data_IF_288239165970
#
_entry.id   IF_288239165970
#
_cell.length_a   1.000
_cell.length_b   1.000
_cell.length_c   1.000
_cell.angle_alpha   90.00
_cell.angle_beta   90.00
_cell.angle_gamma   90.00
#
_symmetry.space_group_name_H-M   'P 1'
#
loop_
_entity.id
_entity.type
_entity.pdbx_description
1 polymer ?
#
# COMPACT_ATOMS: atom_id res chain seq x y z
N UNK A 1 94.77 -44.71 -60.97
CA UNK A 1 93.71 -44.51 -62.42
C UNK A 1 92.87 -44.19 -62.11
N UNK A 2 92.47 -43.22 -62.52
CA UNK A 2 91.07 -41.82 -62.85
C UNK A 2 90.00 -41.58 -62.24
N UNK A 3 89.94 -39.91 -61.91
CA UNK A 3 88.90 -39.58 -61.26
C UNK A 3 87.40 -39.75 -61.99
N UNK A 4 86.92 -39.48 -61.67
CA UNK A 4 85.53 -38.33 -61.70
C UNK A 4 84.31 -38.38 -60.53
N UNK A 5 84.12 -37.54 -59.62
CA UNK A 5 83.42 -36.46 -59.86
C UNK A 5 82.02 -36.76 -59.42
N UNK A 6 81.01 -36.62 -58.06
CA UNK A 6 79.47 -36.05 -58.67
C UNK A 6 79.05 -35.73 -57.22
N UNK A 7 78.31 -34.76 -56.99
CA UNK A 7 77.75 -33.70 -57.48
C UNK A 7 77.37 -33.00 -55.71
N UNK A 8 77.92 -31.82 -55.51
CA UNK A 8 77.58 -30.68 -55.01
C UNK A 8 75.65 -30.51 -54.50
N UNK A 9 74.85 -30.73 -53.63
CA UNK A 9 74.18 -29.47 -52.64
C UNK A 9 73.67 -29.37 -51.46
N UNK A 10 73.15 -28.47 -51.56
CA UNK A 10 73.05 -28.69 -49.15
C UNK A 10 71.34 -28.41 -48.91
N UNK A 11 71.29 -28.80 -47.95
CA UNK A 11 69.52 -28.24 -47.10
C UNK A 11 70.35 -27.89 -45.74
N UNK A 12 69.89 -26.64 -46.04
CA UNK A 12 70.20 -25.66 -45.52
C UNK A 12 68.55 -25.19 -44.21
N UNK A 13 68.76 -25.60 -43.04
CA UNK A 13 67.96 -24.98 -42.02
C UNK A 13 66.41 -24.45 -42.12
N UNK A 14 66.21 -25.82 -41.74
CA UNK A 14 64.45 -25.72 -40.81
C UNK A 14 64.39 -26.56 -39.83
N UNK A 15 65.15 -25.64 -38.53
CA UNK A 15 65.10 -25.73 -37.55
C UNK A 15 65.28 -25.50 -36.51
N UNK A 16 65.04 -24.11 -36.71
CA UNK A 16 64.93 -22.75 -35.83
C UNK A 16 63.98 -23.00 -34.90
N UNK A 17 62.55 -23.10 -35.65
CA UNK A 17 61.48 -22.68 -35.25
C UNK A 17 61.03 -23.78 -33.59
N UNK A 18 61.41 -25.35 -34.29
CA UNK A 18 61.71 -25.92 -33.39
C UNK A 18 62.36 -26.08 -32.01
N UNK A 19 63.36 -25.85 -32.26
CA UNK A 19 64.49 -25.51 -31.46
C UNK A 19 63.67 -24.06 -30.32
N UNK A 20 63.54 -22.94 -30.67
CA UNK A 20 63.15 -21.77 -30.11
C UNK A 20 61.45 -22.55 -29.76
N UNK A 21 60.52 -23.14 -30.18
CA UNK A 21 59.50 -23.76 -29.53
C UNK A 21 59.94 -24.65 -28.39
N UNK A 22 60.84 -25.60 -28.28
CA UNK A 22 60.78 -26.56 -27.29
C UNK A 22 61.83 -25.52 -26.07
N UNK A 23 62.40 -24.60 -26.63
CA UNK A 23 63.60 -23.80 -25.20
C UNK A 23 62.24 -23.12 -24.53
N UNK A 24 61.29 -22.46 -25.24
CA UNK A 24 60.03 -21.52 -25.16
C UNK A 24 59.73 -22.18 -24.35
N UNK A 25 58.78 -23.56 -24.64
CA UNK A 25 57.97 -24.56 -23.15
C UNK A 25 59.08 -25.09 -22.37
N UNK A 26 60.83 -25.34 -22.68
CA UNK A 26 61.19 -25.70 -21.33
C UNK A 26 61.46 -24.79 -20.50
N UNK A 27 61.32 -23.45 -21.09
CA UNK A 27 61.47 -22.19 -20.52
C UNK A 27 60.47 -21.89 -18.96
N UNK A 28 59.13 -21.95 -19.75
CA UNK A 28 57.43 -21.74 -19.48
C UNK A 28 57.22 -22.69 -18.13
N UNK A 29 58.01 -23.96 -18.79
CA UNK A 29 57.80 -25.33 -18.28
C UNK A 29 59.16 -25.33 -16.60
N UNK A 30 59.93 -24.94 -16.83
CA UNK A 30 60.89 -24.30 -15.44
C UNK A 30 60.57 -23.21 -14.68
N UNK A 31 59.89 -21.85 -15.39
CA UNK A 31 59.05 -21.26 -14.45
C UNK A 31 57.70 -21.79 -13.69
N UNK A 32 57.28 -22.53 -14.29
CA UNK A 32 56.11 -22.75 -13.69
C UNK A 32 55.90 -24.16 -12.88
N UNK A 33 57.74 -24.89 -13.07
CA UNK A 33 57.90 -25.73 -12.44
C UNK A 33 58.48 -25.02 -10.72
N UNK A 34 59.06 -23.80 -11.15
CA UNK A 34 59.86 -22.83 -10.01
C UNK A 34 58.66 -22.67 -9.46
N UNK A 35 57.34 -21.75 -10.02
CA UNK A 35 56.37 -21.31 -9.24
C UNK A 35 55.55 -22.04 -8.73
N UNK A 36 55.56 -23.71 -9.27
CA UNK A 36 54.83 -24.95 -8.15
C UNK A 36 55.72 -25.45 -7.08
N UNK A 37 57.39 -25.05 -7.08
CA UNK A 37 57.74 -25.81 -5.83
C UNK A 37 57.63 -25.19 -4.72
N UNK A 38 56.32 -24.33 -4.32
CA UNK A 38 55.85 -23.82 -2.97
C UNK A 38 54.45 -23.61 -2.58
N UNK A 39 54.24 -24.80 -2.07
CA UNK A 39 52.95 -25.29 -1.91
C UNK A 39 51.84 -24.29 -1.34
N UNK A 40 51.85 -23.71 -2.09
CA UNK A 40 50.68 -22.28 -1.29
C UNK A 40 49.94 -21.47 -2.31
N UNK A 41 50.55 -22.14 -4.13
CA UNK A 41 49.71 -20.64 -5.10
C UNK A 41 48.93 -21.02 -5.63
N UNK A 42 48.17 -22.56 -5.46
CA UNK A 42 46.84 -22.39 -6.00
C UNK A 42 45.50 -21.84 -5.00
N UNK A 43 46.05 -21.29 -4.17
CA UNK A 43 44.99 -20.05 -4.11
C UNK A 43 44.91 -18.90 -3.82
N UNK A 44 45.91 -18.25 -4.88
CA UNK A 44 45.98 -16.97 -5.03
C UNK A 44 45.42 -16.74 -6.75
N UNK A 45 46.02 -17.55 -7.86
CA UNK A 45 44.72 -17.96 -9.12
C UNK A 45 43.73 -17.98 -9.00
N UNK A 46 43.21 -18.53 -7.95
CA UNK A 46 41.54 -18.04 -7.66
C UNK A 46 40.81 -16.72 -6.97
N UNK A 47 41.84 -16.19 -6.34
CA UNK A 47 41.56 -14.87 -6.36
C UNK A 47 42.13 -13.47 -7.55
N UNK A 48 42.81 -13.87 -8.32
CA UNK A 48 43.01 -13.05 -9.74
C UNK A 48 42.31 -13.46 -10.90
N UNK A 49 41.62 -14.81 -10.84
CA UNK A 49 40.40 -15.09 -11.53
C UNK A 49 39.29 -14.57 -10.95
N UNK A 50 39.15 -14.18 -9.47
CA UNK A 50 38.07 -13.66 -9.04
C UNK A 50 37.42 -12.37 -9.11
N UNK A 51 38.63 -11.32 -9.29
CA UNK A 51 38.63 -10.03 -9.29
C UNK A 51 38.08 -10.14 -11.26
N UNK A 52 38.45 -10.66 -11.64
CA UNK A 52 38.43 -10.02 -13.34
C UNK A 52 36.77 -10.75 -14.10
N UNK A 53 36.18 -12.06 -12.71
CA UNK A 53 35.09 -12.77 -13.07
C UNK A 53 33.94 -11.95 -12.82
N UNK A 54 34.12 -11.00 -11.38
CA UNK A 54 32.88 -10.83 -10.68
C UNK A 54 32.33 -9.59 -11.36
N UNK A 55 33.12 -8.56 -12.14
CA UNK A 55 32.59 -7.36 -12.94
C UNK A 55 31.85 -7.74 -13.94
N UNK A 56 32.35 -8.95 -14.79
CA UNK A 56 31.84 -9.56 -15.82
C UNK A 56 30.19 -10.09 -15.51
N UNK A 57 29.93 -10.46 -14.06
CA UNK A 57 28.04 -10.72 -13.97
C UNK A 57 27.98 -9.64 -13.30
N UNK A 58 28.21 -8.50 -12.91
CA UNK A 58 27.63 -7.70 -12.54
C UNK A 58 27.20 -7.36 -13.80
N UNK A 59 28.18 -7.13 -15.20
CA UNK A 59 27.87 -6.43 -15.68
C UNK A 59 26.67 -6.99 -16.94
N UNK A 60 26.34 -8.56 -16.72
CA UNK A 60 25.48 -9.25 -17.56
C UNK A 60 24.08 -8.76 -16.79
N UNK A 61 24.48 -9.09 -15.51
CA UNK A 61 22.87 -8.71 -14.63
C UNK A 61 22.38 -7.06 -14.50
N UNK A 62 23.47 -6.40 -14.56
CA UNK A 62 23.34 -4.67 -14.82
C UNK A 62 21.51 -4.51 -15.72
N UNK A 63 21.55 -4.84 -17.10
CA UNK A 63 20.42 -4.48 -18.00
C UNK A 63 19.28 -5.23 -17.74
N UNK A 64 19.59 -6.55 -17.02
CA UNK A 64 17.98 -7.45 -16.44
C UNK A 64 17.74 -6.61 -15.02
N UNK A 65 18.66 -5.88 -14.62
CA UNK A 65 17.75 -5.36 -13.33
C UNK A 65 17.16 -4.10 -13.61
N UNK A 66 17.89 -3.30 -14.60
CA UNK A 66 17.44 -1.87 -14.81
C UNK A 66 15.95 -1.87 -15.78
N UNK A 67 15.53 -3.01 -16.45
CA UNK A 67 14.38 -3.65 -17.65
C UNK A 67 13.30 -3.82 -16.14
N UNK A 68 13.58 -4.76 -14.93
CA UNK A 68 12.62 -4.67 -14.24
C UNK A 68 12.60 -3.72 -12.90
N UNK A 69 13.60 -2.83 -13.00
CA UNK A 69 12.79 -1.29 -12.50
C UNK A 69 12.29 -0.42 -12.80
N UNK A 70 12.31 0.12 -14.54
CA UNK A 70 11.38 0.18 -15.73
C UNK A 70 10.09 -0.36 -15.95
N UNK A 71 10.13 -1.14 -15.29
CA UNK A 71 8.71 -1.62 -15.41
C UNK A 71 7.58 -1.64 -14.11
N UNK A 72 8.54 -2.15 -13.37
CA UNK A 72 7.92 -1.51 -12.08
C UNK A 72 7.54 -0.31 -11.65
N UNK A 73 8.49 1.03 -12.11
CA UNK A 73 7.86 2.01 -12.26
C UNK A 73 7.16 2.72 -13.38
N UNK A 74 7.21 1.83 -14.05
CA UNK A 74 5.60 2.16 -15.33
C UNK A 74 4.37 1.86 -15.11
N UNK A 75 4.59 0.74 -14.17
CA UNK A 75 3.46 -0.15 -13.85
C UNK A 75 2.60 0.75 -12.44
N UNK A 76 3.53 1.69 -11.62
CA UNK A 76 3.45 1.82 -10.63
C UNK A 76 2.62 3.31 -10.97
N UNK A 77 3.45 4.20 -11.79
CA UNK A 77 2.59 5.42 -12.10
C UNK A 77 0.95 5.43 -12.89
N UNK A 78 1.10 4.38 -13.95
CA UNK A 78 -0.43 4.17 -14.28
C UNK A 78 -1.44 3.68 -13.40
N UNK A 79 -0.94 2.69 -12.47
CA UNK A 79 -1.79 2.44 -11.71
C UNK A 79 -2.61 3.84 -11.02
N UNK A 80 -1.53 4.95 -9.77
CA UNK A 80 -2.28 5.88 -9.75
C UNK A 80 -2.61 6.99 -10.50
N UNK A 81 -2.24 6.54 -11.94
CA UNK A 81 -3.36 7.96 -12.79
C UNK A 81 -4.74 7.00 -12.71
N UNK A 82 -4.77 5.48 -13.10
CA UNK A 82 -6.40 5.12 -12.95
C UNK A 82 -6.65 4.89 -11.62
N UNK A 83 -5.96 4.88 -10.71
CA UNK A 83 -7.34 5.39 -9.23
C UNK A 83 -7.40 6.72 -9.06
N UNK A 84 -6.55 7.77 -9.58
CA UNK A 84 -6.78 9.13 -9.45
C UNK A 84 -8.36 9.30 -10.42
N UNK A 85 -8.42 9.06 -11.70
CA UNK A 85 -9.58 9.06 -12.58
C UNK A 85 -10.44 8.46 -11.71
N UNK A 86 -10.54 7.09 -11.40
CA UNK A 86 -11.63 6.38 -10.48
C UNK A 86 -12.10 7.52 -9.42
N UNK A 87 -10.94 7.74 -8.81
CA UNK A 87 -11.87 8.37 -7.09
C UNK A 87 -12.59 9.81 -8.06
N UNK A 88 -11.61 10.59 -8.94
CA UNK A 88 -12.59 11.70 -9.51
C UNK A 88 -13.63 11.40 -10.09
N UNK A 89 -13.97 10.48 -10.88
CA UNK A 89 -15.18 9.90 -11.15
C UNK A 89 -16.32 9.88 -9.94
N UNK A 90 -15.66 9.23 -9.14
CA UNK A 90 -16.48 8.82 -7.59
C UNK A 90 -17.17 10.09 -6.87
N UNK A 91 -16.17 11.28 -7.19
CA UNK A 91 -16.28 12.52 -6.24
C UNK A 91 -17.71 13.04 -6.99
N UNK A 92 -17.21 13.18 -8.26
CA UNK A 92 -18.29 13.77 -9.61
C UNK A 92 -19.49 13.14 -9.41
N UNK A 93 -19.44 12.07 -8.89
CA UNK A 93 -21.24 11.04 -9.32
C UNK A 93 -21.50 11.51 -7.60
N UNK A 94 -20.50 11.82 -6.63
CA UNK A 94 -20.99 12.20 -5.38
C UNK A 94 -21.55 13.21 -5.23
N UNK A 95 -21.15 14.03 -5.68
CA UNK A 95 -21.65 15.96 -6.14
C UNK A 95 -22.94 16.13 -6.61
N UNK A 96 -23.09 15.01 -7.70
CA UNK A 96 -24.49 14.62 -8.33
C UNK A 96 -25.43 14.43 -7.40
N UNK A 97 -25.44 13.63 -6.98
CA UNK A 97 -26.18 13.00 -5.59
C UNK A 97 -26.95 13.86 -4.72
N UNK A 98 -25.49 14.86 -4.14
CA UNK A 98 -25.53 15.72 -3.09
C UNK A 98 -26.65 17.08 -3.81
N UNK A 99 -25.86 17.18 -5.01
CA UNK A 99 -26.93 18.63 -5.64
C UNK A 99 -28.47 18.19 -5.56
N UNK A 100 -28.66 17.18 -6.05
CA UNK A 100 -30.16 16.14 -6.36
C UNK A 100 -30.81 16.17 -4.82
N UNK A 101 -30.22 15.61 -4.02
CA UNK A 101 -30.55 15.66 -2.48
C UNK A 101 -31.09 16.82 -1.86
N UNK A 102 -30.16 17.93 -2.01
CA UNK A 102 -30.28 19.30 -1.84
C UNK A 102 -31.99 20.05 -2.76
N UNK A 103 -31.76 19.71 -3.94
CA UNK A 103 -33.02 19.92 -4.40
C UNK A 103 -34.45 19.24 -4.34
N UNK A 104 -34.09 18.12 -3.51
CA UNK A 104 -35.59 17.72 -3.13
C UNK A 104 -35.70 17.88 -2.01
N UNK A 105 -34.96 18.33 -0.97
CA UNK A 105 -35.24 18.81 0.04
C UNK A 105 -36.11 20.51 -0.18
N UNK A 106 -35.73 20.85 -1.05
CA UNK A 106 -36.06 22.19 -1.24
C UNK A 106 -37.26 22.17 -1.70
N UNK A 107 -37.44 21.73 -2.53
CA UNK A 107 -38.91 21.38 -3.30
C UNK A 107 -40.19 20.52 -2.23
N UNK A 108 -39.25 19.84 -1.25
CA UNK A 108 -40.10 19.01 -0.39
C UNK A 108 -40.62 20.01 0.63
N UNK A 109 -39.65 21.12 1.07
CA UNK A 109 -39.93 22.32 1.93
C UNK A 109 -41.25 23.44 1.13
N UNK A 110 -41.15 23.57 -0.12
CA UNK A 110 -41.92 24.05 -0.95
C UNK A 110 -43.01 23.40 -1.02
N UNK A 111 -43.19 22.39 -1.33
CA UNK A 111 -44.59 21.53 -1.24
C UNK A 111 -45.86 21.08 0.12
N UNK A 112 -44.19 21.44 1.25
CA UNK A 112 -44.77 21.97 2.48
C UNK A 112 -45.67 22.91 2.74
N UNK A 113 -44.96 24.12 2.40
CA UNK A 113 -45.25 25.10 2.35
C UNK A 113 -46.70 25.47 1.73
N UNK A 114 -46.61 25.11 0.66
CA UNK A 114 -47.93 25.14 -0.44
C UNK A 114 -49.02 24.26 0.26
N UNK A 115 -49.24 23.31 1.23
CA UNK A 115 -50.06 22.20 1.71
C UNK A 115 -50.36 23.20 2.83
N UNK A 116 -50.23 24.03 3.13
CA UNK A 116 -50.28 24.75 4.92
C UNK A 116 -49.83 23.78 5.85
N UNK A 117 -48.46 22.85 5.63
CA UNK A 117 -48.52 21.90 6.75
C UNK A 117 -47.52 22.27 7.48
N UNK A 118 -47.64 23.26 8.63
CA UNK A 118 -46.87 24.23 9.67
C UNK A 118 -45.10 23.41 9.63
N UNK A 119 -44.24 23.82 9.02
CA UNK A 119 -42.63 22.80 8.62
C UNK A 119 -42.43 23.20 10.07
N UNK A 120 -42.30 21.48 10.28
CA UNK A 120 -41.66 21.07 11.46
C UNK A 120 -39.95 21.89 11.29
N UNK A 121 -40.09 22.96 11.32
CA UNK A 121 -38.53 23.21 11.30
C UNK A 121 -37.82 22.67 12.11
N UNK A 122 -36.09 22.47 11.60
CA UNK A 122 -35.25 22.05 11.91
C UNK A 122 -34.88 21.59 13.48
N UNK A 123 -34.98 19.94 13.64
CA UNK A 123 -35.36 19.51 15.26
C UNK A 123 -33.77 20.55 15.39
N UNK A 124 -34.00 21.46 16.84
CA UNK A 124 -33.28 21.74 17.90
C UNK A 124 -32.08 20.65 18.25
N UNK A 125 -30.94 20.72 17.95
CA UNK A 125 -30.27 19.71 18.26
C UNK A 125 -29.73 20.12 19.68
N UNK A 126 -29.73 19.60 21.05
CA UNK A 126 -29.18 19.57 22.23
C UNK A 126 -27.82 18.94 22.61
N UNK A 127 -26.87 19.19 22.90
CA UNK A 127 -25.75 18.59 22.75
C UNK A 127 -25.44 18.27 24.20
N UNK A 128 -25.80 16.90 24.83
CA UNK A 128 -25.46 16.96 26.48
C UNK A 128 -24.53 15.71 26.68
N UNK A 129 -23.82 15.70 27.79
CA UNK A 129 -22.61 15.03 28.52
C UNK A 129 -23.58 14.07 29.02
N UNK A 130 -22.86 12.62 29.47
CA UNK A 130 -23.41 11.46 29.97
C UNK A 130 -22.77 11.94 31.39
N UNK A 131 -23.59 11.81 32.60
CA UNK A 131 -23.24 12.43 34.11
C UNK A 131 -23.29 10.87 34.34
N UNK A 132 -24.12 9.76 34.09
CA UNK A 132 -24.06 8.51 34.65
C UNK A 132 -24.65 7.36 33.63
N UNK A 133 -24.31 6.09 34.38
CA UNK A 133 -24.88 5.06 33.55
C UNK A 133 -25.43 3.90 34.45
N UNK A 134 -26.25 3.45 34.50
CA UNK A 134 -27.11 2.61 34.90
C UNK A 134 -27.26 1.16 34.39
N UNK A 135 -26.75 0.60 34.15
CA UNK A 135 -26.55 -1.18 33.26
C UNK A 135 -26.96 -2.59 33.92
N UNK A 136 -28.20 -2.32 34.97
CA UNK A 136 -28.47 -3.58 35.84
C UNK A 136 -29.12 -4.52 33.76
N UNK A 137 -29.27 -5.88 34.66
CA UNK A 137 -29.53 -6.91 33.88
C UNK A 137 -30.97 -6.73 33.54
N UNK A 138 -32.24 -5.70 34.12
CA UNK A 138 -33.24 -5.36 33.92
C UNK A 138 -33.48 -4.07 33.22
N UNK A 139 -32.44 -3.40 33.04
CA UNK A 139 -32.64 -2.00 33.34
C UNK A 139 -31.48 -0.88 32.83
N UNK A 140 -31.43 -0.65 31.38
CA UNK A 140 -29.88 0.03 30.35
C UNK A 140 -30.67 1.67 30.65
N UNK A 141 -30.20 2.34 32.12
CA UNK A 141 -30.76 3.85 31.74
C UNK A 141 -29.33 4.35 31.79
N UNK A 142 -29.33 5.85 31.05
CA UNK A 142 -27.71 6.80 31.79
C UNK A 142 -28.08 8.41 31.85
N UNK A 143 -28.40 9.09 33.05
CA UNK A 143 -28.30 10.26 33.43
C UNK A 143 -27.48 11.55 32.18
N UNK A 144 -28.38 12.20 31.78
CA UNK A 144 -27.15 13.59 31.11
C UNK A 144 -27.28 14.81 31.55
N UNK A 145 -26.37 15.35 31.63
CA UNK A 145 -26.17 17.02 32.06
C UNK A 145 -27.36 17.58 31.40
N UNK A 146 -28.47 17.51 30.71
CA UNK A 146 -29.26 18.50 30.70
C UNK A 146 -30.77 18.11 30.91
N UNK A 147 -31.67 19.08 31.25
CA UNK A 147 -32.35 19.20 32.19
C UNK A 147 -33.88 19.78 31.02
N UNK A 148 -34.94 20.18 32.12
CA UNK A 148 -36.19 20.80 31.22
C UNK A 148 -35.88 22.35 31.34
N UNK A 149 -34.64 22.65 31.68
CA UNK A 149 -34.10 24.77 31.83
C UNK A 149 -33.46 24.36 30.91
N UNK A 150 -33.03 23.34 29.93
CA UNK A 150 -31.73 23.67 28.70
C UNK A 150 -32.93 23.41 27.95
N UNK A 151 -34.13 22.94 27.72
CA UNK A 151 -35.40 22.39 26.78
C UNK A 151 -35.17 20.98 26.72
N UNK A 152 -35.01 20.75 27.69
CA UNK A 152 -35.05 18.79 27.07
C UNK A 152 -36.67 18.60 27.79
N UNK A 153 -37.60 17.47 27.56
CA UNK A 153 -38.57 17.19 27.09
C UNK A 153 -38.90 15.49 27.65
N UNK A 154 -39.96 15.08 28.26
CA UNK A 154 -39.60 13.44 28.38
C UNK A 154 -40.43 12.87 26.46
N UNK A 155 -39.84 11.82 26.04
CA UNK A 155 -40.27 11.23 25.12
C UNK A 155 -39.44 11.79 23.84
N UNK A 156 -38.30 12.85 24.12
CA UNK A 156 -37.18 13.36 23.30
C UNK A 156 -36.32 12.13 23.16
N UNK A 157 -36.22 11.68 21.98
CA UNK A 157 -34.99 10.99 21.02
C UNK A 157 -33.49 11.77 21.39
N UNK A 158 -32.39 10.89 21.97
CA UNK A 158 -31.43 10.74 21.85
C UNK A 158 -30.76 9.88 20.71
N UNK A 159 -29.91 11.04 19.83
CA UNK A 159 -29.27 10.63 19.09
C UNK A 159 -27.16 10.59 19.33
N UNK A 160 -26.80 9.75 18.62
CA UNK A 160 -25.32 9.71 18.46
C UNK A 160 -24.86 9.27 16.80
N UNK A 161 -23.45 9.53 16.81
CA UNK A 161 -23.14 9.25 15.23
C UNK A 161 -23.43 8.46 14.71
N UNK A 162 -23.84 7.06 15.06
CA UNK A 162 -24.35 6.10 14.12
C UNK A 162 -25.71 5.63 14.50
N UNK A 163 -26.76 6.54 14.97
CA UNK A 163 -28.23 6.41 15.13
C UNK A 163 -28.66 6.85 16.32
N UNK A 164 -29.88 6.85 16.45
CA UNK A 164 -30.62 6.82 17.60
C UNK A 164 -30.32 5.73 19.04
N UNK A 165 -30.12 6.14 20.00
CA UNK A 165 -29.65 5.61 21.60
C UNK A 165 -30.34 5.14 22.18
N UNK A 166 -31.47 6.18 22.27
CA UNK A 166 -32.29 5.82 23.98
C UNK A 166 -33.49 7.21 23.20
N UNK A 167 -34.41 7.48 24.45
CA UNK A 167 -35.46 8.00 24.67
C UNK A 167 -35.47 8.82 25.90
N UNK A 168 -35.52 10.04 26.28
CA UNK A 168 -35.62 10.74 27.77
C UNK A 168 -37.04 10.06 28.53
N UNK A 169 -37.12 9.59 29.69
CA UNK A 169 -38.19 9.12 30.27
C UNK A 169 -38.77 10.29 31.19
N UNK A 170 -37.28 10.75 31.73
CA UNK A 170 -37.83 11.90 32.75
C UNK A 170 -36.76 12.90 32.87
N UNK A 171 -37.50 14.31 33.22
CA UNK A 171 -36.84 15.21 33.26
C UNK A 171 -36.63 16.24 34.85
N UNK A 172 -35.88 16.54 35.39
CA UNK A 172 -35.10 17.36 36.00
C UNK A 172 -34.98 18.62 35.86
N UNK A 173 -34.74 19.68 36.38
CA UNK A 173 -34.44 20.89 36.40
C UNK A 173 -33.19 20.91 35.79
N UNK A 174 -31.89 20.26 36.07
CA UNK A 174 -30.58 20.40 35.53
C UNK A 174 -29.99 18.82 34.73
N UNK A 175 -30.91 17.85 35.40
CA UNK A 175 -30.16 16.78 34.43
C UNK A 175 -31.84 16.07 33.66
N UNK A 176 -31.72 14.93 32.79
CA UNK A 176 -32.75 13.86 32.61
C UNK A 176 -32.34 13.15 32.27
N UNK A 177 -32.90 11.74 33.05
CA UNK A 177 -32.47 10.42 32.69
C UNK A 177 -33.42 9.83 31.36
N UNK A 178 -32.29 9.34 30.72
CA UNK A 178 -32.92 8.57 29.03
C UNK A 178 -33.04 6.89 29.66
N UNK A 179 -33.99 6.13 28.51
CA UNK A 179 -34.05 4.95 28.22
C UNK A 179 -33.01 4.35 27.15
N UNK A 180 -32.10 3.64 27.49
CA UNK A 180 -31.09 2.97 26.18
C UNK A 180 -32.41 2.31 25.13
N UNK A 181 -32.11 2.11 24.04
CA UNK A 181 -33.03 0.80 22.70
C UNK A 181 -32.15 -0.54 23.25
N UNK A 182 -31.40 -0.28 24.08
CA UNK A 182 -31.02 -2.15 24.13
C UNK A 182 -31.87 -2.28 25.48
N UNK A 183 -31.96 -1.41 26.32
CA UNK A 183 -33.63 -1.73 27.12
C UNK A 183 -34.70 -3.12 26.78
N UNK A 184 -35.36 -4.03 27.31
CA UNK A 184 -35.90 -4.73 27.54
C UNK A 184 -37.35 -4.18 27.51
N UNK A 185 -37.87 -3.17 27.63
CA UNK A 185 -38.70 -2.23 27.97
C UNK A 185 -39.10 -1.04 27.19
N UNK A 186 -37.99 -1.22 25.98
CA UNK A 186 -37.52 0.47 25.27
C UNK A 186 -38.52 0.45 23.74
N UNK A 187 -39.64 1.27 23.72
CA UNK A 187 -40.69 1.35 22.90
C UNK A 187 -40.60 2.44 21.86
N UNK A 188 -39.71 2.56 20.79
CA UNK A 188 -39.28 3.38 19.85
C UNK A 188 -40.75 2.80 18.29
N UNK A 189 -41.53 3.82 17.78
CA UNK A 189 -41.63 3.66 16.90
C UNK A 189 -40.84 3.78 15.55
N UNK A 190 -40.99 3.08 14.79
CA UNK A 190 -39.71 2.53 13.55
C UNK A 190 -40.74 2.66 12.41
N UNK A 191 -40.35 3.94 11.34
CA UNK A 191 -40.83 3.14 10.18
C UNK A 191 -39.86 2.13 8.99
N UNK A 192 -39.92 1.66 8.09
CA UNK A 192 -39.47 1.00 7.73
C UNK A 192 -39.35 1.06 6.25
N UNK A 193 -38.45 1.60 5.46
CA UNK A 193 -38.13 2.50 4.08
C UNK A 193 -38.30 0.73 3.43
N UNK A 194 -39.52 1.43 2.12
CA UNK A 194 -39.62 0.08 1.55
C UNK A 194 -39.34 0.52 0.30
N UNK A 195 -37.71 0.34 -0.95
CA UNK A 195 -37.72 0.31 -1.94
C UNK A 195 -38.67 -0.61 -2.78
#
# INVERSE_FOLDING_TARGET
>A
MALTTTKREPDSHRGTTAGLRFTLICVVSLVLMVLDHQNQHLVKIREVLSVVVYPAQALINAPFALGRWAEETFSFRTGLINENRKLRQQALMQSTRLQRMVSLEAENVRLRALLDSTAKVADRVLVAEIVSVDMNPFRHTILINKGSRDGVYVGQALIDAEGIVGQITRDQPFAAEAILVTDADHVLPVEIARN
#
